data_IF_859143594595
#
_entry.id   IF_859143594595
#
_cell.length_a   1.000
_cell.length_b   1.000
_cell.length_c   1.000
_cell.angle_alpha   90.00
_cell.angle_beta   90.00
_cell.angle_gamma   90.00
#
_symmetry.space_group_name_H-M   'P 1'
#
loop_
_entity.id
_entity.type
_entity.pdbx_description
1 polymer ?
2 non-polymer ?
3 non-polymer ?
#
# COMPACT_ATOMS: atom_id res chain seq x y z
N UNK A 9 13.49 -29.15 9.15
CA UNK A 9 12.54 -28.02 9.16
C UNK A 9 11.60 -27.92 7.95
N UNK A 10 11.77 -28.80 6.96
CA UNK A 10 10.96 -28.77 5.75
C UNK A 10 9.74 -29.68 5.81
N UNK A 11 9.54 -30.39 6.91
CA UNK A 11 8.40 -31.26 7.08
C UNK A 11 7.32 -30.76 8.01
N UNK A 12 7.37 -29.50 8.45
CA UNK A 12 6.38 -28.99 9.40
C UNK A 12 4.97 -29.12 8.84
N UNK A 13 4.73 -28.57 7.65
CA UNK A 13 3.39 -28.61 7.07
C UNK A 13 2.97 -30.03 6.71
N UNK A 14 3.93 -30.91 6.43
CA UNK A 14 3.62 -32.33 6.32
C UNK A 14 3.13 -32.87 7.66
N UNK A 15 3.83 -32.50 8.74
CA UNK A 15 3.49 -33.01 10.06
C UNK A 15 2.12 -32.49 10.52
N UNK A 16 1.86 -31.21 10.31
CA UNK A 16 0.62 -30.60 10.76
C UNK A 16 -0.57 -30.92 9.88
N UNK A 17 -0.39 -31.71 8.82
CA UNK A 17 -1.49 -32.01 7.92
C UNK A 17 -2.01 -30.81 7.16
N UNK A 18 -1.14 -29.86 6.83
CA UNK A 18 -1.52 -28.64 6.12
C UNK A 18 -1.04 -28.78 4.68
N UNK A 19 -1.94 -28.74 3.70
CA UNK A 19 -1.52 -28.94 2.31
C UNK A 19 -0.63 -27.81 1.83
N UNK A 20 0.16 -28.11 0.81
CA UNK A 20 1.05 -27.13 0.23
C UNK A 20 1.92 -27.70 -0.87
N UNK A 21 2.56 -26.81 -1.63
CA UNK A 21 3.50 -27.27 -2.66
C UNK A 21 4.74 -27.88 -2.02
N UNK A 22 5.27 -28.90 -2.67
CA UNK A 22 6.41 -29.63 -2.13
C UNK A 22 7.67 -28.77 -2.21
N UNK A 23 8.31 -28.45 -1.10
CA UNK A 23 9.47 -27.57 -1.13
C UNK A 23 10.73 -28.28 -1.60
N UNK A 24 11.57 -27.52 -2.30
CA UNK A 24 12.88 -28.01 -2.67
C UNK A 24 13.88 -27.70 -1.55
N UNK A 25 14.96 -28.47 -1.46
CA UNK A 25 15.97 -28.18 -0.43
C UNK A 25 16.72 -26.86 -0.54
N UNK A 26 16.80 -26.15 0.60
CA UNK A 26 17.36 -24.82 0.69
C UNK A 26 16.44 -23.76 0.09
N UNK A 27 16.11 -23.89 -1.20
CA UNK A 27 15.31 -22.89 -1.87
C UNK A 27 13.90 -22.77 -1.32
N UNK A 28 13.39 -23.81 -0.64
CA UNK A 28 11.99 -23.79 -0.27
C UNK A 28 11.12 -23.79 -1.52
N UNK A 29 10.05 -23.00 -1.48
CA UNK A 29 9.13 -22.88 -2.61
C UNK A 29 9.36 -21.61 -3.41
N UNK A 30 10.54 -20.99 -3.30
CA UNK A 30 10.74 -19.67 -3.89
C UNK A 30 10.80 -19.71 -5.41
N UNK A 31 11.12 -20.85 -6.02
CA UNK A 31 11.15 -20.92 -7.47
C UNK A 31 9.77 -20.74 -8.09
N UNK A 32 8.72 -20.98 -7.31
CA UNK A 32 7.36 -20.74 -7.78
C UNK A 32 7.04 -19.26 -7.96
N UNK A 33 7.90 -18.36 -7.46
CA UNK A 33 7.69 -16.93 -7.57
C UNK A 33 7.93 -16.40 -8.98
N UNK A 34 8.22 -17.29 -9.94
CA UNK A 34 8.53 -16.83 -11.28
C UNK A 34 7.38 -16.17 -12.05
N UNK A 35 6.19 -16.09 -11.46
CA UNK A 35 5.09 -15.32 -12.03
C UNK A 35 4.63 -14.23 -11.06
N UNK A 36 5.39 -13.98 -10.00
CA UNK A 36 5.08 -12.95 -9.04
C UNK A 36 4.47 -13.51 -7.77
N UNK A 37 4.53 -12.69 -6.71
CA UNK A 37 3.84 -12.95 -5.44
C UNK A 37 2.41 -13.42 -5.66
N UNK A 38 1.75 -12.81 -6.64
CA UNK A 38 0.30 -12.84 -6.79
C UNK A 38 -0.20 -14.05 -7.58
N UNK A 39 0.39 -14.31 -8.75
CA UNK A 39 -0.01 -15.50 -9.49
C UNK A 39 0.28 -16.76 -8.70
N UNK A 40 1.23 -16.68 -7.77
CA UNK A 40 1.52 -17.81 -6.87
C UNK A 40 0.40 -17.98 -5.85
N UNK A 41 -0.03 -16.88 -5.22
CA UNK A 41 -1.13 -16.97 -4.25
C UNK A 41 -2.44 -17.35 -4.92
N UNK A 42 -2.76 -16.70 -6.04
CA UNK A 42 -3.97 -17.05 -6.78
C UNK A 42 -3.98 -18.53 -7.15
N UNK A 43 -2.81 -19.07 -7.51
CA UNK A 43 -2.72 -20.49 -7.86
C UNK A 43 -2.93 -21.37 -6.63
N UNK A 44 -2.16 -21.12 -5.56
CA UNK A 44 -2.23 -21.96 -4.37
C UNK A 44 -3.61 -21.93 -3.73
N UNK A 45 -4.29 -20.78 -3.78
CA UNK A 45 -5.68 -20.71 -3.36
C UNK A 45 -6.54 -21.72 -4.11
N UNK A 46 -6.31 -21.86 -5.41
CA UNK A 46 -7.11 -22.77 -6.22
C UNK A 46 -6.72 -24.22 -5.97
N UNK A 47 -5.43 -24.49 -5.79
CA UNK A 47 -4.99 -25.88 -5.62
C UNK A 47 -5.40 -26.44 -4.26
N UNK A 48 -5.37 -25.62 -3.21
CA UNK A 48 -5.42 -26.13 -1.85
C UNK A 48 -6.59 -25.61 -1.02
N UNK A 49 -7.17 -24.46 -1.35
CA UNK A 49 -8.35 -24.01 -0.64
C UNK A 49 -8.11 -23.05 0.49
N UNK A 50 -8.86 -23.21 1.58
CA UNK A 50 -8.93 -22.18 2.61
C UNK A 50 -7.59 -21.95 3.31
N UNK A 51 -6.73 -22.97 3.35
CA UNK A 51 -5.49 -22.89 4.12
C UNK A 51 -4.43 -23.73 3.42
N UNK A 52 -3.23 -23.16 3.29
CA UNK A 52 -2.10 -23.89 2.73
C UNK A 52 -0.81 -23.32 3.29
N UNK A 53 0.28 -24.05 3.11
CA UNK A 53 1.57 -23.65 3.64
C UNK A 53 2.67 -23.84 2.63
N UNK A 54 3.69 -23.00 2.73
CA UNK A 54 4.86 -23.07 1.88
C UNK A 54 6.07 -22.54 2.66
N UNK A 55 7.22 -22.48 2.00
CA UNK A 55 8.47 -22.10 2.64
C UNK A 55 9.17 -21.02 1.82
N UNK A 56 9.56 -19.94 2.49
CA UNK A 56 10.46 -18.95 1.91
C UNK A 56 11.87 -19.33 2.34
N UNK A 57 12.50 -20.18 1.55
CA UNK A 57 13.77 -20.78 1.95
C UNK A 57 13.56 -21.77 3.08
N UNK A 58 14.11 -21.46 4.25
CA UNK A 58 13.90 -22.27 5.44
C UNK A 58 12.72 -21.80 6.28
N UNK A 59 12.05 -20.73 5.87
CA UNK A 59 11.04 -20.09 6.71
C UNK A 59 9.65 -20.62 6.36
N UNK A 60 8.98 -21.33 7.27
CA UNK A 60 7.60 -21.77 6.97
C UNK A 60 6.63 -20.60 6.99
N UNK A 61 5.75 -20.57 6.00
CA UNK A 61 4.73 -19.54 5.88
C UNK A 61 3.39 -20.24 5.72
N UNK A 62 2.44 -19.93 6.60
CA UNK A 62 1.09 -20.46 6.52
C UNK A 62 0.17 -19.38 5.96
N UNK A 63 -0.52 -19.70 4.87
CA UNK A 63 -1.45 -18.78 4.25
C UNK A 63 -2.87 -19.16 4.65
N UNK A 64 -3.63 -18.18 5.13
CA UNK A 64 -5.01 -18.38 5.57
C UNK A 64 -5.93 -17.48 4.76
N UNK A 65 -7.11 -18.01 4.42
CA UNK A 65 -8.13 -17.25 3.70
C UNK A 65 -9.48 -17.28 4.42
N UNK A 66 -9.52 -17.72 5.67
CA UNK A 66 -10.77 -17.78 6.43
C UNK A 66 -11.05 -16.46 7.12
N UNK A 67 -12.11 -15.74 6.76
CA UNK A 67 -12.39 -14.43 7.38
C UNK A 67 -12.31 -14.41 8.90
N UNK A 68 -12.87 -15.43 9.56
CA UNK A 68 -12.80 -15.48 11.03
C UNK A 68 -11.36 -15.59 11.50
N UNK A 69 -10.60 -16.55 10.93
CA UNK A 69 -9.20 -16.70 11.30
C UNK A 69 -8.40 -15.46 10.94
N UNK A 70 -8.70 -14.86 9.79
CA UNK A 70 -8.12 -13.57 9.45
C UNK A 70 -8.37 -12.56 10.57
N UNK A 71 -9.65 -12.28 10.85
CA UNK A 71 -10.01 -11.36 11.93
C UNK A 71 -9.33 -11.73 13.24
N UNK A 72 -9.17 -13.03 13.51
CA UNK A 72 -8.50 -13.46 14.72
C UNK A 72 -7.04 -13.03 14.72
N UNK A 73 -6.35 -13.22 13.59
CA UNK A 73 -4.92 -12.95 13.54
C UNK A 73 -4.65 -11.45 13.63
N UNK A 74 -5.40 -10.64 12.87
CA UNK A 74 -5.06 -9.22 12.82
C UNK A 74 -5.65 -8.42 13.98
N UNK A 75 -6.74 -8.89 14.57
CA UNK A 75 -7.43 -8.07 15.58
C UNK A 75 -7.46 -8.79 16.93
N UNK A 76 -8.14 -9.93 16.99
CA UNK A 76 -8.38 -10.60 18.27
C UNK A 76 -7.09 -10.94 18.98
N UNK A 77 -6.09 -11.43 18.25
CA UNK A 77 -4.86 -11.97 18.84
C UNK A 77 -3.62 -11.15 18.47
N UNK A 78 -3.78 -9.88 18.13
CA UNK A 78 -2.65 -9.09 17.66
C UNK A 78 -1.63 -8.87 18.79
N UNK A 79 -2.09 -8.29 19.90
CA UNK A 79 -1.16 -7.91 20.97
C UNK A 79 -0.50 -9.11 21.64
N UNK A 80 -1.09 -10.30 21.55
CA UNK A 80 -0.54 -11.47 22.21
C UNK A 80 0.39 -12.26 21.28
N UNK A 81 -0.14 -12.72 20.14
CA UNK A 81 0.56 -13.66 19.28
C UNK A 81 1.12 -12.98 18.04
N UNK A 82 0.31 -12.19 17.35
CA UNK A 82 0.64 -11.66 16.04
C UNK A 82 0.87 -10.16 16.13
N UNK A 83 1.93 -9.77 16.84
CA UNK A 83 2.26 -8.37 17.02
C UNK A 83 3.15 -7.83 15.90
N UNK A 84 4.03 -8.66 15.36
CA UNK A 84 5.11 -8.19 14.50
C UNK A 84 5.04 -8.87 13.13
N UNK A 85 5.65 -8.23 12.14
CA UNK A 85 5.75 -8.80 10.80
C UNK A 85 7.07 -9.56 10.66
N UNK A 86 7.30 -10.05 9.45
CA UNK A 86 8.52 -10.86 9.20
C UNK A 86 9.75 -9.97 9.33
N UNK A 87 10.80 -10.42 10.03
CA UNK A 87 11.99 -9.61 10.23
C UNK A 87 12.53 -9.15 8.87
N UNK A 88 12.92 -7.88 8.76
CA UNK A 88 13.45 -7.33 7.49
C UNK A 88 14.86 -6.79 7.72
N UNK A 89 15.84 -7.29 6.97
CA UNK A 89 17.24 -6.86 7.16
C UNK A 89 18.08 -7.14 5.94
N UNK A 90 19.28 -6.51 5.79
CA UNK A 90 19.84 -5.64 6.82
C UNK A 90 19.14 -4.27 6.83
N UNK A 91 18.97 -3.68 8.01
CA UNK A 91 18.20 -2.40 8.11
C UNK A 91 19.06 -1.30 8.73
N UNK A 92 19.83 -1.60 9.78
CA UNK A 92 20.62 -0.57 10.42
C UNK A 92 19.80 0.18 11.44
N UNK A 93 19.82 1.51 11.36
CA UNK A 93 19.02 2.32 12.27
C UNK A 93 17.53 2.27 11.95
N UNK A 94 17.15 1.70 10.80
CA UNK A 94 15.76 1.60 10.42
C UNK A 94 15.02 0.46 11.12
N UNK A 95 15.70 -0.28 12.00
CA UNK A 95 14.98 -1.25 12.83
C UNK A 95 13.94 -0.57 13.70
N UNK A 96 14.17 0.70 14.04
CA UNK A 96 13.26 1.48 14.86
C UNK A 96 12.17 2.17 14.07
N UNK A 97 12.21 2.08 12.74
CA UNK A 97 11.09 2.53 11.94
C UNK A 97 9.83 1.80 12.35
N UNK A 98 8.72 2.53 12.46
CA UNK A 98 7.51 1.98 13.07
C UNK A 98 7.04 0.74 12.30
N UNK A 99 7.09 0.78 10.97
CA UNK A 99 6.68 -0.38 10.18
C UNK A 99 7.54 -1.60 10.47
N UNK A 100 8.75 -1.41 10.98
CA UNK A 100 9.68 -2.51 11.19
C UNK A 100 9.82 -2.88 12.67
N UNK A 101 9.62 -1.93 13.58
CA UNK A 101 9.86 -2.16 15.00
C UNK A 101 8.95 -3.26 15.54
N UNK A 102 9.43 -3.95 16.57
CA UNK A 102 8.78 -5.14 17.11
C UNK A 102 8.19 -4.86 18.49
N UNK A 103 7.14 -5.63 18.82
CA UNK A 103 6.61 -5.75 20.18
C UNK A 103 6.41 -4.43 20.91
N UNK A 104 7.03 -4.30 22.08
CA UNK A 104 6.80 -3.13 22.92
C UNK A 104 7.39 -1.87 22.31
N UNK A 105 8.51 -1.99 21.60
CA UNK A 105 9.09 -0.84 20.92
C UNK A 105 8.13 -0.26 19.88
N UNK A 106 7.31 -1.12 19.27
CA UNK A 106 6.33 -0.65 18.31
C UNK A 106 5.15 0.04 19.00
N UNK A 107 4.65 -0.57 20.09
CA UNK A 107 3.52 -0.01 20.83
C UNK A 107 3.77 1.45 21.22
N UNK A 108 5.02 1.79 21.55
CA UNK A 108 5.35 3.15 21.97
C UNK A 108 5.37 4.10 20.77
N UNK A 109 5.91 3.65 19.64
CA UNK A 109 5.93 4.50 18.44
C UNK A 109 4.52 4.74 17.92
N UNK A 110 3.70 3.69 17.88
CA UNK A 110 2.35 3.80 17.33
C UNK A 110 1.51 4.80 18.11
N UNK A 111 1.66 4.83 19.43
CA UNK A 111 0.95 5.80 20.25
C UNK A 111 1.44 7.22 19.97
N UNK A 112 2.76 7.39 19.91
CA UNK A 112 3.33 8.73 19.74
C UNK A 112 3.03 9.29 18.35
N UNK A 113 2.82 8.43 17.36
CA UNK A 113 2.52 8.86 16.01
C UNK A 113 1.04 8.82 15.66
N UNK A 114 0.21 8.25 16.52
CA UNK A 114 -1.23 8.19 16.25
C UNK A 114 -1.89 9.55 16.05
N UNK A 115 -1.68 10.57 16.91
CA UNK A 115 -2.46 11.81 16.78
C UNK A 115 -2.14 12.65 15.56
N UNK A 116 -1.29 12.13 14.66
CA UNK A 116 -0.95 12.87 13.45
C UNK A 116 -2.06 12.87 12.42
N UNK A 117 -2.87 11.82 12.37
CA UNK A 117 -3.95 11.71 11.41
C UNK A 117 -5.31 11.64 12.09
N UNK A 118 -5.53 12.50 13.08
CA UNK A 118 -6.87 12.74 13.58
C UNK A 118 -7.64 13.60 12.58
N UNK A 119 -8.96 13.42 12.56
CA UNK A 119 -9.81 14.14 11.61
C UNK A 119 -9.57 15.64 11.63
N UNK A 120 -9.09 16.18 12.74
CA UNK A 120 -8.77 17.60 12.83
C UNK A 120 -7.39 17.91 12.27
N UNK A 121 -6.43 17.04 12.51
CA UNK A 121 -5.10 17.25 11.95
C UNK A 121 -5.13 17.18 10.43
N UNK A 122 -5.88 16.23 9.85
CA UNK A 122 -6.08 16.21 8.41
C UNK A 122 -6.80 17.47 7.94
N UNK A 123 -7.86 17.85 8.64
CA UNK A 123 -8.59 19.05 8.26
C UNK A 123 -7.69 20.27 8.23
N UNK A 124 -6.68 20.31 9.11
CA UNK A 124 -5.71 21.40 9.03
C UNK A 124 -4.90 21.35 7.75
N UNK A 125 -4.86 20.20 7.05
CA UNK A 125 -4.00 20.08 5.87
C UNK A 125 -4.72 20.39 4.57
N UNK A 126 -6.06 20.40 4.58
CA UNK A 126 -6.81 20.72 3.35
C UNK A 126 -6.40 22.08 2.80
N UNK A 127 -6.18 23.13 3.61
CA UNK A 127 -5.68 24.38 3.03
C UNK A 127 -4.27 24.30 2.45
N UNK A 128 -3.35 23.57 3.09
CA UNK A 128 -1.97 23.54 2.57
C UNK A 128 -1.86 22.62 1.36
N UNK A 129 -2.57 21.47 1.36
CA UNK A 129 -2.57 20.64 0.16
C UNK A 129 -3.13 21.41 -1.03
N UNK A 130 -4.06 22.32 -0.76
CA UNK A 130 -4.76 23.03 -1.83
C UNK A 130 -3.84 23.82 -2.75
N UNK A 131 -2.58 24.02 -2.35
CA UNK A 131 -1.64 24.74 -3.22
C UNK A 131 -1.17 23.86 -4.36
N UNK A 132 -0.48 22.76 -4.04
CA UNK A 132 0.24 21.98 -5.05
C UNK A 132 -0.68 21.32 -6.05
N UNK A 133 -1.97 21.20 -5.75
CA UNK A 133 -2.92 20.81 -6.77
C UNK A 133 -2.93 21.78 -7.93
N UNK A 134 -2.84 23.09 -7.63
CA UNK A 134 -2.70 24.09 -8.69
C UNK A 134 -1.31 24.04 -9.30
N UNK A 135 -0.29 23.70 -8.52
CA UNK A 135 0.99 23.37 -9.11
C UNK A 135 0.84 22.13 -9.98
N UNK A 136 0.07 21.14 -9.51
CA UNK A 136 -0.19 19.95 -10.31
C UNK A 136 -0.92 20.31 -11.59
N UNK A 137 -2.04 21.03 -11.48
CA UNK A 137 -2.85 21.40 -12.65
C UNK A 137 -2.00 22.14 -13.68
N UNK A 138 -1.32 23.19 -13.25
CA UNK A 138 -0.51 23.98 -14.18
C UNK A 138 0.56 23.15 -14.85
N UNK A 139 1.12 22.16 -14.14
CA UNK A 139 2.09 21.27 -14.79
C UNK A 139 1.40 20.35 -15.81
N UNK A 140 0.19 19.87 -15.50
CA UNK A 140 -0.52 19.11 -16.51
C UNK A 140 -1.07 20.00 -17.62
N UNK A 141 -1.28 21.28 -17.36
CA UNK A 141 -1.77 22.18 -18.39
C UNK A 141 -0.73 22.42 -19.48
N UNK A 142 0.56 22.26 -19.17
CA UNK A 142 1.60 22.51 -20.15
C UNK A 142 1.80 21.32 -21.09
N UNK A 143 1.67 20.12 -20.57
CA UNK A 143 1.83 18.91 -21.37
C UNK A 143 0.53 18.41 -21.97
N UNK A 144 -0.55 19.20 -21.88
CA UNK A 144 -1.82 18.91 -22.53
C UNK A 144 -2.14 19.85 -23.68
N UNK A 145 -1.82 21.14 -23.50
CA UNK A 145 -1.97 22.08 -24.65
C UNK A 145 -1.21 21.40 -25.78
N UNK A 146 -0.10 20.74 -25.44
CA UNK A 146 0.66 19.95 -26.45
C UNK A 146 0.03 18.56 -26.34
N UNK A 147 -0.28 17.95 -27.49
CA UNK A 147 -0.87 16.59 -27.46
C UNK A 147 0.24 15.59 -27.21
N UNK A 148 1.05 15.79 -26.17
CA UNK A 148 2.13 14.87 -25.90
C UNK A 148 1.65 13.91 -24.82
N UNK A 149 1.62 12.61 -25.09
CA UNK A 149 1.22 11.64 -24.05
C UNK A 149 2.03 11.84 -22.77
N UNK A 150 1.36 11.67 -21.63
CA UNK A 150 1.90 12.02 -20.33
C UNK A 150 2.23 10.75 -19.55
N UNK A 151 3.36 10.77 -18.84
CA UNK A 151 3.68 9.76 -17.85
C UNK A 151 3.07 10.19 -16.52
N UNK A 152 2.03 9.48 -16.06
CA UNK A 152 1.22 10.00 -14.97
C UNK A 152 1.91 9.82 -13.61
N UNK A 153 2.63 8.71 -13.41
CA UNK A 153 3.36 8.52 -12.15
C UNK A 153 4.33 9.65 -11.87
N UNK A 154 4.92 10.22 -12.92
CA UNK A 154 5.93 11.25 -12.72
C UNK A 154 5.30 12.57 -12.29
N UNK A 155 4.18 12.95 -12.90
CA UNK A 155 3.52 14.18 -12.50
C UNK A 155 2.76 13.98 -11.19
N UNK A 156 2.27 12.77 -10.93
CA UNK A 156 1.67 12.47 -9.63
C UNK A 156 2.74 12.39 -8.55
N UNK A 157 3.83 11.68 -8.82
CA UNK A 157 4.89 11.57 -7.83
C UNK A 157 5.51 12.90 -7.48
N UNK A 158 5.70 13.76 -8.47
CA UNK A 158 6.13 15.13 -8.21
C UNK A 158 5.14 15.83 -7.29
N UNK A 159 3.84 15.66 -7.55
CA UNK A 159 2.82 16.16 -6.63
C UNK A 159 2.92 15.44 -5.29
N UNK A 160 2.93 14.10 -5.31
CA UNK A 160 2.94 13.32 -4.08
C UNK A 160 4.10 13.71 -3.17
N UNK A 161 5.28 13.93 -3.75
CA UNK A 161 6.42 14.37 -2.96
C UNK A 161 6.18 15.76 -2.40
N UNK A 162 5.62 16.66 -3.23
CA UNK A 162 5.34 18.01 -2.77
C UNK A 162 4.41 18.03 -1.58
N UNK A 163 3.50 17.07 -1.46
CA UNK A 163 2.61 17.06 -0.32
C UNK A 163 3.33 16.51 0.92
N UNK A 164 4.09 15.41 0.75
CA UNK A 164 4.65 14.74 1.91
C UNK A 164 5.75 15.58 2.56
N UNK A 165 6.49 16.36 1.77
CA UNK A 165 7.57 17.16 2.32
C UNK A 165 7.03 18.36 3.10
N UNK A 166 5.82 18.83 2.77
CA UNK A 166 5.20 19.94 3.45
C UNK A 166 4.17 19.52 4.48
N UNK A 167 3.43 18.42 4.21
CA UNK A 167 2.44 17.94 5.16
C UNK A 167 3.06 17.48 6.46
N UNK A 168 4.36 17.24 6.47
CA UNK A 168 5.05 16.67 7.62
C UNK A 168 6.20 17.51 8.14
N UNK A 169 6.81 18.35 7.29
CA UNK A 169 7.96 19.15 7.69
C UNK A 169 7.71 20.62 7.36
N UNK A 170 7.43 20.91 6.09
CA UNK A 170 7.02 22.25 5.71
C UNK A 170 7.91 22.94 4.70
N UNK A 171 8.58 22.16 3.84
CA UNK A 171 9.50 22.70 2.84
C UNK A 171 8.76 22.76 1.50
N UNK A 172 8.65 23.96 0.94
CA UNK A 172 7.93 24.18 -0.31
C UNK A 172 8.88 24.11 -1.49
N UNK A 173 8.56 23.27 -2.47
CA UNK A 173 9.41 23.05 -3.63
C UNK A 173 8.52 22.69 -4.81
N UNK A 174 8.74 23.35 -5.95
CA UNK A 174 8.11 22.96 -7.21
C UNK A 174 8.86 21.72 -7.64
N UNK A 175 8.19 20.56 -7.60
CA UNK A 175 8.84 19.30 -7.95
C UNK A 175 8.92 19.09 -9.47
N UNK A 176 9.36 20.12 -10.19
CA UNK A 176 9.88 19.95 -11.54
C UNK A 176 11.34 20.38 -11.65
N UNK A 197 14.12 -7.90 -7.91
CA UNK A 197 14.51 -9.01 -7.00
C UNK A 197 16.00 -9.30 -7.17
N UNK A 198 16.91 -8.34 -6.92
CA UNK A 198 18.34 -8.54 -7.14
C UNK A 198 18.98 -9.36 -6.01
N UNK A 199 19.02 -8.81 -4.79
CA UNK A 199 19.71 -9.50 -3.68
C UNK A 199 18.70 -9.96 -2.62
N UNK A 200 17.65 -9.17 -2.42
CA UNK A 200 16.58 -9.57 -1.46
C UNK A 200 16.34 -11.06 -1.63
N UNK A 201 16.33 -11.53 -2.88
CA UNK A 201 16.17 -12.98 -3.14
C UNK A 201 17.11 -13.73 -2.21
N UNK A 202 18.42 -13.53 -2.38
CA UNK A 202 19.41 -14.20 -1.52
C UNK A 202 18.89 -14.23 -0.08
N UNK A 203 18.44 -13.08 0.43
CA UNK A 203 17.99 -13.01 1.85
C UNK A 203 17.07 -14.20 2.14
N UNK A 204 15.98 -14.34 1.37
CA UNK A 204 15.01 -15.42 1.61
C UNK A 204 15.76 -16.73 1.89
N UNK A 205 16.75 -17.08 1.05
CA UNK A 205 17.47 -18.37 1.19
C UNK A 205 18.57 -18.22 2.24
N UNK A 206 19.06 -16.99 2.41
CA UNK A 206 20.08 -16.70 3.43
C UNK A 206 19.53 -15.70 4.44
N UNK A 207 18.52 -16.10 5.24
CA UNK A 207 18.13 -15.23 6.36
C UNK A 207 19.14 -15.27 7.49
N UNK A 208 19.86 -16.38 7.64
CA UNK A 208 20.99 -16.45 8.53
C UNK A 208 22.05 -15.40 8.22
N UNK A 209 22.05 -14.85 7.01
CA UNK A 209 23.01 -13.84 6.64
C UNK A 209 22.66 -12.46 7.16
N UNK A 210 21.45 -12.23 7.64
CA UNK A 210 21.01 -10.85 7.90
C UNK A 210 21.85 -10.22 9.00
N UNK A 211 22.05 -10.86 10.15
CA UNK A 211 22.98 -10.28 11.14
C UNK A 211 24.41 -10.15 10.62
N UNK A 212 24.81 -10.97 9.65
CA UNK A 212 26.10 -10.79 8.97
C UNK A 212 26.21 -9.38 8.43
N UNK A 213 25.25 -8.98 7.58
CA UNK A 213 25.32 -7.64 7.00
C UNK A 213 24.96 -6.56 8.02
N UNK A 214 24.25 -6.92 9.09
CA UNK A 214 23.93 -5.95 10.13
C UNK A 214 25.18 -5.45 10.84
N UNK A 215 26.28 -6.20 10.81
CA UNK A 215 27.54 -5.74 11.40
C UNK A 215 28.45 -5.11 10.36
N UNK A 216 28.05 -5.09 9.08
CA UNK A 216 28.83 -4.49 8.02
C UNK A 216 28.34 -3.09 7.66
N UNK A 217 27.37 -2.55 8.41
CA UNK A 217 26.65 -1.32 8.04
C UNK A 217 26.04 -1.43 6.66
N UNK A 218 25.82 -2.66 6.18
CA UNK A 218 25.14 -2.87 4.91
C UNK A 218 23.65 -2.64 5.12
N UNK A 219 23.06 -1.81 4.27
CA UNK A 219 21.63 -1.57 4.31
C UNK A 219 21.03 -1.91 2.96
N UNK A 220 19.82 -2.45 2.98
CA UNK A 220 19.04 -2.55 1.74
C UNK A 220 18.75 -1.16 1.22
N UNK A 221 18.76 -0.15 2.10
CA UNK A 221 18.62 1.24 1.71
C UNK A 221 20.01 1.80 1.48
N UNK A 222 20.43 2.04 0.25
CA UNK A 222 21.82 2.45 -0.03
C UNK A 222 22.25 3.61 0.86
N UNK A 223 23.37 3.43 1.56
CA UNK A 223 23.80 4.31 2.64
C UNK A 223 24.04 5.75 2.16
N UNK A 224 23.92 5.98 0.85
CA UNK A 224 23.98 7.34 0.33
C UNK A 224 22.61 8.01 0.26
N UNK A 225 21.50 7.23 0.15
CA UNK A 225 20.17 7.83 0.23
C UNK A 225 19.85 8.23 1.67
N UNK A 226 20.31 7.45 2.66
CA UNK A 226 20.03 7.78 4.05
C UNK A 226 20.95 8.89 4.55
N UNK A 227 22.25 8.84 4.22
CA UNK A 227 23.14 9.92 4.61
C UNK A 227 22.59 11.25 4.10
N UNK A 228 21.81 11.17 3.03
CA UNK A 228 21.19 12.40 2.48
C UNK A 228 20.08 12.95 3.37
N UNK A 229 18.97 12.19 3.44
CA UNK A 229 17.81 12.59 4.29
C UNK A 229 18.30 12.72 5.72
N UNK A 230 19.55 12.35 5.99
CA UNK A 230 20.11 12.59 7.34
C UNK A 230 20.50 14.07 7.16
N UNK A 231 19.57 14.88 6.67
CA UNK A 231 19.77 16.35 6.54
C UNK A 231 19.24 17.02 7.81
N UNK A 232 18.74 16.24 8.76
CA UNK A 232 18.27 16.83 10.05
C UNK A 232 17.64 18.18 9.74
N UNK A 233 16.69 18.21 8.80
CA UNK A 233 16.08 19.50 8.37
C UNK A 233 15.37 20.19 9.55
N UNK A 234 15.29 19.51 10.69
CA UNK A 234 14.69 20.13 11.90
C UNK A 234 15.25 21.55 12.07
N UNK A 235 14.42 22.51 12.48
CA UNK A 235 14.89 23.91 12.55
C UNK A 235 14.98 24.36 14.01
N UNK A 236 15.11 25.67 14.24
CA UNK A 236 15.22 26.23 15.61
C UNK A 236 13.91 25.99 16.35
N UNK A 250 2.84 19.98 12.48
CA UNK A 250 3.33 19.00 11.52
C UNK A 250 3.77 17.69 12.19
N UNK A 251 3.92 16.68 11.32
CA UNK A 251 4.56 15.41 11.67
C UNK A 251 5.92 15.66 12.34
N UNK A 252 6.75 16.52 11.75
CA UNK A 252 7.98 16.97 12.41
C UNK A 252 7.69 17.59 13.77
N UNK A 253 6.65 18.41 13.85
CA UNK A 253 6.27 19.08 15.09
C UNK A 253 5.92 18.06 16.17
N UNK A 254 4.82 17.33 15.97
CA UNK A 254 4.26 16.44 16.97
C UNK A 254 5.25 15.40 17.52
N UNK A 255 6.41 15.26 16.90
CA UNK A 255 7.50 14.45 17.43
C UNK A 255 8.32 15.06 18.55
N UNK A 256 8.95 16.19 18.28
CA UNK A 256 9.75 16.83 19.31
C UNK A 256 8.87 17.34 20.44
N UNK A 257 7.58 17.58 20.17
CA UNK A 257 6.67 18.03 21.21
C UNK A 257 6.42 16.92 22.23
N UNK A 269 10.28 8.26 25.97
CA UNK A 269 9.80 9.21 24.97
C UNK A 269 10.52 8.97 23.65
N UNK A 270 10.68 10.01 22.84
CA UNK A 270 11.22 9.85 21.49
C UNK A 270 12.66 10.34 21.42
N UNK A 271 13.45 9.69 20.56
CA UNK A 271 14.84 10.02 20.32
C UNK A 271 14.96 10.91 19.08
N UNK A 272 16.16 11.02 18.53
CA UNK A 272 16.44 11.89 17.39
C UNK A 272 16.79 11.10 16.14
N UNK A 273 17.79 10.22 16.22
CA UNK A 273 18.13 9.38 15.08
C UNK A 273 16.98 8.50 14.65
N UNK A 274 16.16 8.06 15.61
CA UNK A 274 14.94 7.33 15.29
C UNK A 274 13.88 8.25 14.71
N UNK A 275 13.95 9.55 15.00
CA UNK A 275 13.09 10.52 14.31
C UNK A 275 13.39 10.56 12.82
N UNK A 276 14.67 10.49 12.46
CA UNK A 276 15.04 10.35 11.06
C UNK A 276 14.33 9.14 10.46
N UNK A 277 14.49 7.97 11.10
CA UNK A 277 13.93 6.73 10.58
C UNK A 277 12.45 6.85 10.27
N UNK A 278 11.67 7.42 11.20
CA UNK A 278 10.23 7.58 10.96
C UNK A 278 9.98 8.46 9.75
N UNK A 279 10.76 9.53 9.60
CA UNK A 279 10.57 10.46 8.48
C UNK A 279 10.71 9.74 7.14
N UNK A 280 11.70 8.85 7.02
CA UNK A 280 11.89 8.11 5.76
C UNK A 280 10.64 7.29 5.43
N UNK A 281 10.08 6.59 6.42
CA UNK A 281 8.88 5.78 6.19
C UNK A 281 7.75 6.65 5.64
N UNK A 282 7.52 7.81 6.25
CA UNK A 282 6.43 8.68 5.83
C UNK A 282 6.69 9.27 4.46
N UNK A 283 7.89 9.80 4.24
CA UNK A 283 8.22 10.40 2.94
C UNK A 283 8.02 9.39 1.82
N UNK A 284 8.47 8.15 2.04
CA UNK A 284 8.29 7.11 1.04
C UNK A 284 6.81 6.81 0.81
N UNK A 285 6.11 6.41 1.88
CA UNK A 285 4.70 6.05 1.76
C UNK A 285 3.89 7.16 1.12
N UNK A 286 3.92 8.35 1.73
CA UNK A 286 3.20 9.49 1.22
C UNK A 286 3.53 9.85 -0.21
N UNK A 287 4.70 9.41 -0.68
CA UNK A 287 5.09 9.61 -2.08
C UNK A 287 4.62 8.45 -2.95
N UNK A 288 5.22 7.28 -2.78
CA UNK A 288 5.11 6.24 -3.80
C UNK A 288 3.71 5.62 -3.83
N UNK A 289 3.13 5.34 -2.66
CA UNK A 289 1.79 4.78 -2.63
C UNK A 289 0.80 5.68 -3.34
N UNK A 290 0.78 6.97 -2.98
CA UNK A 290 -0.12 7.92 -3.62
C UNK A 290 0.09 7.95 -5.13
N UNK A 291 1.33 8.16 -5.57
CA UNK A 291 1.63 8.19 -6.99
C UNK A 291 1.16 6.91 -7.68
N UNK A 292 1.51 5.76 -7.11
CA UNK A 292 1.20 4.48 -7.74
C UNK A 292 -0.31 4.29 -7.89
N UNK A 293 -1.06 4.55 -6.82
CA UNK A 293 -2.51 4.35 -6.87
C UNK A 293 -3.15 5.37 -7.81
N UNK A 294 -2.69 6.62 -7.76
CA UNK A 294 -3.18 7.64 -8.69
C UNK A 294 -3.01 7.22 -10.13
N UNK A 295 -1.93 6.48 -10.42
CA UNK A 295 -1.70 6.01 -11.78
C UNK A 295 -2.65 4.87 -12.11
N UNK A 296 -2.81 3.92 -11.18
CA UNK A 296 -3.78 2.85 -11.38
C UNK A 296 -5.18 3.40 -11.62
N UNK A 297 -5.51 4.51 -10.96
CA UNK A 297 -6.85 5.08 -11.07
C UNK A 297 -7.06 5.69 -12.46
N UNK A 298 -6.09 6.49 -12.92
CA UNK A 298 -6.25 7.16 -14.20
C UNK A 298 -6.29 6.17 -15.36
N UNK A 299 -5.54 5.06 -15.26
CA UNK A 299 -5.63 4.02 -16.27
C UNK A 299 -7.05 3.45 -16.34
N UNK A 300 -7.63 3.15 -15.18
CA UNK A 300 -8.96 2.56 -15.17
C UNK A 300 -10.03 3.55 -15.60
N UNK A 301 -9.85 4.83 -15.31
CA UNK A 301 -10.82 5.84 -15.73
C UNK A 301 -10.82 6.03 -17.24
N UNK A 302 -9.68 5.80 -17.90
CA UNK A 302 -9.63 5.99 -19.34
C UNK A 302 -10.22 4.80 -20.10
N UNK A 303 -9.81 3.58 -19.73
CA UNK A 303 -10.36 2.40 -20.39
C UNK A 303 -11.84 2.23 -20.12
N UNK A 304 -12.36 2.87 -19.07
CA UNK A 304 -13.78 2.85 -18.71
C UNK A 304 -14.24 4.32 -18.67
N UNK A 305 -14.51 4.92 -19.84
CA UNK A 305 -14.87 6.35 -19.88
C UNK A 305 -16.25 6.67 -19.29
N UNK A 306 -17.22 5.75 -19.32
CA UNK A 306 -18.49 5.99 -18.63
C UNK A 306 -18.28 6.23 -17.13
N UNK A 307 -17.34 5.53 -16.52
CA UNK A 307 -17.01 5.78 -15.13
C UNK A 307 -16.32 7.13 -14.98
N UNK A 308 -15.40 7.46 -15.89
CA UNK A 308 -14.69 8.73 -15.81
C UNK A 308 -15.65 9.91 -15.89
N UNK A 309 -16.65 9.84 -16.78
CA UNK A 309 -17.58 10.95 -16.93
C UNK A 309 -18.55 11.01 -15.75
N UNK A 310 -19.16 9.86 -15.40
CA UNK A 310 -20.06 9.83 -14.26
C UNK A 310 -19.38 10.32 -13.00
N UNK A 311 -18.08 10.06 -12.87
CA UNK A 311 -17.33 10.72 -11.80
C UNK A 311 -17.32 12.23 -12.00
N UNK A 312 -16.82 12.69 -13.16
CA UNK A 312 -16.79 14.12 -13.47
C UNK A 312 -18.12 14.80 -13.19
N UNK A 313 -19.22 14.09 -13.44
CA UNK A 313 -20.55 14.64 -13.15
C UNK A 313 -20.71 14.89 -11.64
N UNK A 314 -20.29 13.93 -10.82
CA UNK A 314 -20.43 14.07 -9.38
C UNK A 314 -19.53 15.17 -8.84
N UNK A 315 -18.33 15.31 -9.40
CA UNK A 315 -17.41 16.33 -8.91
C UNK A 315 -17.95 17.73 -9.17
N UNK A 316 -18.41 17.98 -10.40
CA UNK A 316 -18.92 19.31 -10.73
C UNK A 316 -20.27 19.58 -10.09
N UNK A 317 -20.97 18.55 -9.63
CA UNK A 317 -22.21 18.75 -8.89
C UNK A 317 -21.94 19.18 -7.45
N UNK A 318 -21.11 18.41 -6.74
CA UNK A 318 -20.79 18.74 -5.35
C UNK A 318 -19.98 20.03 -5.30
N UNK A 319 -19.11 20.26 -6.28
CA UNK A 319 -18.27 21.45 -6.36
C UNK A 319 -18.66 22.23 -7.60
N UNK A 320 -19.75 22.99 -7.55
CA UNK A 320 -20.17 23.75 -8.73
C UNK A 320 -19.23 24.92 -8.99
N UNK A 321 -19.22 25.37 -10.25
CA UNK A 321 -18.30 26.42 -10.69
C UNK A 321 -16.86 26.05 -10.32
N UNK A 322 -16.44 24.84 -10.70
CA UNK A 322 -15.13 24.27 -10.39
C UNK A 322 -14.65 24.69 -8.99
N UNK A 323 -15.53 24.49 -8.00
CA UNK A 323 -15.33 24.93 -6.63
C UNK A 323 -14.09 24.28 -6.00
N UNK A 324 -13.54 24.85 -4.93
CA UNK A 324 -12.32 24.26 -4.36
C UNK A 324 -12.68 23.16 -3.37
N UNK A 325 -12.00 22.01 -3.45
CA UNK A 325 -12.31 20.91 -2.55
C UNK A 325 -11.95 21.27 -1.11
N UNK A 326 -12.87 20.94 -0.20
CA UNK A 326 -12.66 21.12 1.23
C UNK A 326 -12.85 19.76 1.90
N UNK A 327 -12.61 19.72 3.21
CA UNK A 327 -12.68 18.45 3.93
C UNK A 327 -14.06 17.82 3.83
N UNK A 328 -15.11 18.61 4.09
CA UNK A 328 -16.46 18.05 4.17
C UNK A 328 -17.04 17.73 2.81
N UNK A 329 -16.64 18.45 1.76
CA UNK A 329 -17.11 18.10 0.42
C UNK A 329 -16.54 16.76 -0.04
N UNK A 330 -15.30 16.48 0.31
CA UNK A 330 -14.65 15.24 -0.13
C UNK A 330 -15.34 14.04 0.49
N UNK A 331 -15.80 14.17 1.74
CA UNK A 331 -16.49 13.08 2.41
C UNK A 331 -17.96 12.96 2.02
N UNK A 332 -18.42 13.75 1.05
CA UNK A 332 -19.76 13.59 0.51
C UNK A 332 -19.76 12.91 -0.85
N UNK A 333 -18.69 13.08 -1.64
CA UNK A 333 -18.57 12.43 -2.94
C UNK A 333 -18.47 10.92 -2.75
N UNK A 334 -19.59 10.24 -2.93
CA UNK A 334 -19.58 8.78 -2.76
C UNK A 334 -18.95 8.09 -3.97
N UNK A 335 -19.43 8.39 -5.18
CA UNK A 335 -18.91 7.71 -6.37
C UNK A 335 -17.40 7.85 -6.50
N UNK A 336 -16.83 8.96 -6.00
CA UNK A 336 -15.38 9.03 -5.90
C UNK A 336 -14.85 7.93 -4.99
N UNK A 337 -15.38 7.85 -3.76
CA UNK A 337 -14.98 6.80 -2.82
C UNK A 337 -15.12 5.41 -3.43
N UNK A 338 -16.19 5.18 -4.20
CA UNK A 338 -16.38 3.87 -4.83
C UNK A 338 -15.29 3.58 -5.85
N UNK A 339 -14.91 4.59 -6.64
CA UNK A 339 -13.87 4.37 -7.65
C UNK A 339 -12.53 4.07 -6.98
N UNK A 340 -12.18 4.84 -5.94
CA UNK A 340 -10.94 4.58 -5.22
C UNK A 340 -10.91 3.17 -4.66
N UNK A 341 -11.98 2.78 -3.95
CA UNK A 341 -12.01 1.45 -3.35
C UNK A 341 -11.90 0.35 -4.41
N UNK A 342 -12.62 0.50 -5.52
CA UNK A 342 -12.59 -0.54 -6.55
C UNK A 342 -11.22 -0.66 -7.18
N UNK A 343 -10.52 0.47 -7.36
CA UNK A 343 -9.13 0.40 -7.80
C UNK A 343 -8.28 -0.35 -6.78
N UNK A 344 -8.43 0.00 -5.50
CA UNK A 344 -7.67 -0.67 -4.45
C UNK A 344 -8.06 -2.13 -4.29
N UNK A 345 -9.26 -2.52 -4.74
CA UNK A 345 -9.57 -3.95 -4.83
C UNK A 345 -8.71 -4.63 -5.89
N UNK A 346 -8.65 -4.03 -7.09
CA UNK A 346 -7.86 -4.62 -8.16
C UNK A 346 -6.37 -4.48 -7.92
N UNK A 347 -5.94 -3.39 -7.27
CA UNK A 347 -4.52 -3.08 -7.11
C UNK A 347 -4.20 -2.76 -5.66
N UNK A 348 -4.23 -3.77 -4.78
CA UNK A 348 -3.72 -3.56 -3.42
C UNK A 348 -2.21 -3.57 -3.40
N UNK A 349 -1.61 -2.38 -3.30
CA UNK A 349 -0.17 -2.21 -3.49
C UNK A 349 0.65 -3.05 -2.51
N UNK A 350 0.07 -3.44 -1.38
CA UNK A 350 0.79 -4.28 -0.38
C UNK A 350 0.81 -5.77 -0.73
N UNK A 351 -0.20 -6.24 -1.46
CA UNK A 351 -0.27 -7.56 -2.07
C UNK A 351 -0.55 -8.55 -0.94
N UNK A 352 0.22 -8.46 0.15
CA UNK A 352 0.12 -9.41 1.25
C UNK A 352 0.07 -8.72 2.60
N UNK A 353 -0.37 -9.48 3.62
CA UNK A 353 -0.25 -9.08 5.01
C UNK A 353 0.39 -10.21 5.79
N UNK A 354 1.35 -9.87 6.65
CA UNK A 354 2.16 -10.86 7.34
C UNK A 354 2.27 -10.56 8.82
N UNK A 355 2.23 -11.61 9.63
CA UNK A 355 2.48 -11.53 11.06
C UNK A 355 3.32 -12.73 11.48
N UNK A 356 4.34 -12.49 12.30
CA UNK A 356 5.09 -13.58 12.91
C UNK A 356 4.35 -14.04 14.15
N UNK A 357 3.92 -15.30 14.14
CA UNK A 357 3.26 -15.89 15.31
C UNK A 357 4.31 -16.18 16.37
N UNK A 358 4.27 -15.43 17.46
CA UNK A 358 5.37 -15.42 18.43
C UNK A 358 5.22 -16.42 19.56
N UNK A 359 4.22 -17.30 19.51
CA UNK A 359 4.14 -18.43 20.43
C UNK A 359 3.09 -19.42 19.93
N UNK A 360 3.16 -20.64 20.45
CA UNK A 360 2.21 -21.69 20.08
C UNK A 360 0.78 -21.23 20.36
N UNK A 361 -0.12 -21.61 19.46
CA UNK A 361 -1.50 -21.11 19.44
C UNK A 361 -2.41 -22.04 18.64
N UNK A 362 -3.67 -22.15 19.07
CA UNK A 362 -4.74 -22.81 18.33
C UNK A 362 -5.84 -21.79 18.06
N UNK A 363 -5.89 -21.25 16.84
CA UNK A 363 -6.96 -20.34 16.42
C UNK A 363 -7.93 -21.08 15.52
N UNK A 364 -9.24 -20.86 15.77
CA UNK A 364 -10.32 -21.32 14.91
C UNK A 364 -10.14 -22.77 14.47
N UNK A 365 -9.72 -23.61 15.41
CA UNK A 365 -9.60 -25.03 15.16
C UNK A 365 -8.34 -25.47 14.46
N UNK A 366 -7.36 -24.57 14.26
CA UNK A 366 -6.09 -24.93 13.64
C UNK A 366 -4.94 -24.55 14.56
N UNK A 367 -4.10 -25.52 14.88
CA UNK A 367 -2.90 -25.26 15.65
C UNK A 367 -1.85 -24.58 14.77
N UNK A 368 -1.09 -23.68 15.38
CA UNK A 368 -0.07 -22.92 14.65
C UNK A 368 1.16 -22.85 15.55
N UNK A 369 2.32 -23.29 15.10
CA UNK A 369 3.49 -23.31 15.98
C UNK A 369 4.23 -21.98 15.99
N UNK A 370 4.98 -21.78 17.08
CA UNK A 370 5.80 -20.58 17.24
C UNK A 370 6.73 -20.40 16.06
N UNK A 371 6.88 -19.15 15.62
CA UNK A 371 7.83 -18.78 14.59
C UNK A 371 7.30 -18.81 13.18
N UNK A 372 6.17 -19.46 12.94
CA UNK A 372 5.60 -19.52 11.59
C UNK A 372 5.12 -18.13 11.19
N UNK A 373 5.33 -17.78 9.93
CA UNK A 373 4.84 -16.52 9.37
C UNK A 373 3.44 -16.78 8.84
N UNK A 374 2.44 -16.22 9.51
CA UNK A 374 1.07 -16.26 9.00
C UNK A 374 0.90 -15.17 7.95
N UNK A 375 0.21 -15.50 6.87
CA UNK A 375 0.13 -14.62 5.72
C UNK A 375 -1.31 -14.55 5.22
N UNK A 376 -1.72 -13.36 4.78
CA UNK A 376 -3.06 -13.14 4.22
C UNK A 376 -2.90 -12.69 2.77
N UNK A 377 -3.25 -13.53 1.79
CA UNK A 377 -3.08 -13.17 0.37
C UNK A 377 -4.11 -12.16 -0.13
N UNK A 378 -3.84 -10.89 0.16
CA UNK A 378 -4.79 -9.82 -0.15
C UNK A 378 -5.15 -9.80 -1.63
N UNK A 379 -4.13 -9.87 -2.50
CA UNK A 379 -4.37 -9.89 -3.93
C UNK A 379 -5.31 -11.03 -4.32
N UNK A 380 -5.02 -12.24 -3.83
CA UNK A 380 -5.83 -13.39 -4.20
C UNK A 380 -7.26 -13.26 -3.69
N UNK A 381 -7.42 -12.72 -2.48
CA UNK A 381 -8.76 -12.59 -1.91
C UNK A 381 -9.59 -11.54 -2.65
N UNK A 382 -8.96 -10.43 -3.05
CA UNK A 382 -9.67 -9.42 -3.82
C UNK A 382 -10.09 -9.92 -5.20
N UNK A 383 -9.51 -11.02 -5.66
CA UNK A 383 -9.79 -11.55 -6.99
C UNK A 383 -10.45 -12.92 -6.95
N UNK A 384 -10.99 -13.33 -5.80
CA UNK A 384 -11.56 -14.67 -5.66
C UNK A 384 -12.98 -14.67 -6.19
N UNK A 385 -13.30 -15.46 -7.23
CA UNK A 385 -14.70 -15.57 -7.66
C UNK A 385 -15.64 -16.06 -6.56
N UNK A 386 -15.13 -16.76 -5.54
CA UNK A 386 -15.98 -17.20 -4.43
C UNK A 386 -16.43 -16.06 -3.55
N UNK A 387 -16.10 -14.81 -3.91
CA UNK A 387 -16.61 -13.63 -3.23
C UNK A 387 -16.97 -12.50 -4.17
N UNK A 388 -16.56 -12.54 -5.43
CA UNK A 388 -16.77 -11.43 -6.36
C UNK A 388 -17.25 -12.00 -7.70
N UNK A 389 -18.34 -11.45 -8.22
CA UNK A 389 -18.81 -11.83 -9.54
C UNK A 389 -17.95 -11.18 -10.61
N UNK A 390 -17.39 -11.99 -11.50
CA UNK A 390 -16.52 -11.55 -12.58
C UNK A 390 -15.43 -10.65 -11.99
N UNK A 391 -14.44 -11.22 -11.30
CA UNK A 391 -13.56 -10.41 -10.46
C UNK A 391 -12.49 -9.62 -11.21
N UNK A 392 -12.26 -9.92 -12.49
CA UNK A 392 -11.23 -9.22 -13.24
C UNK A 392 -11.66 -7.85 -13.73
N UNK A 393 -12.96 -7.56 -13.69
CA UNK A 393 -13.50 -6.35 -14.29
C UNK A 393 -13.60 -5.22 -13.28
N UNK A 394 -13.32 -4.00 -13.74
CA UNK A 394 -13.35 -2.81 -12.91
C UNK A 394 -14.79 -2.35 -12.80
N UNK A 395 -15.44 -2.70 -11.69
CA UNK A 395 -16.87 -2.45 -11.47
C UNK A 395 -17.03 -1.69 -10.16
N UNK A 396 -16.99 -0.35 -10.21
CA UNK A 396 -17.06 0.42 -8.96
C UNK A 396 -18.39 0.32 -8.24
N UNK A 397 -19.44 -0.23 -8.86
CA UNK A 397 -20.71 -0.38 -8.17
C UNK A 397 -20.68 -1.49 -7.12
N UNK A 398 -19.57 -2.22 -6.99
CA UNK A 398 -19.40 -3.13 -5.86
C UNK A 398 -19.41 -2.37 -4.53
N UNK A 399 -19.02 -1.10 -4.54
CA UNK A 399 -18.85 -0.32 -3.32
C UNK A 399 -19.95 0.73 -3.15
N UNK A 400 -21.10 0.54 -3.77
CA UNK A 400 -22.23 1.43 -3.58
C UNK A 400 -23.03 1.03 -2.35
N UNK A 401 -23.70 2.01 -1.76
CA UNK A 401 -24.39 1.79 -0.49
C UNK A 401 -25.42 0.67 -0.59
N UNK A 402 -25.97 0.45 -1.78
CA UNK A 402 -26.81 -0.73 -1.99
C UNK A 402 -25.98 -2.00 -1.83
N UNK A 403 -24.79 -2.04 -2.43
CA UNK A 403 -23.99 -3.27 -2.48
C UNK A 403 -22.79 -3.26 -1.54
N UNK A 404 -22.48 -2.14 -0.89
CA UNK A 404 -21.29 -2.09 -0.04
C UNK A 404 -21.42 -2.93 1.23
N UNK A 405 -22.63 -3.39 1.56
CA UNK A 405 -22.81 -4.22 2.75
C UNK A 405 -22.48 -5.69 2.51
N UNK A 406 -22.48 -6.12 1.25
CA UNK A 406 -22.20 -7.51 0.89
C UNK A 406 -20.71 -7.80 0.77
N UNK A 407 -19.87 -7.12 1.54
CA UNK A 407 -18.43 -7.21 1.42
C UNK A 407 -17.84 -7.39 2.81
N UNK A 408 -17.04 -8.44 2.97
CA UNK A 408 -16.40 -8.73 4.24
C UNK A 408 -15.15 -7.86 4.39
N UNK A 409 -15.05 -7.08 5.48
CA UNK A 409 -13.84 -6.27 5.72
C UNK A 409 -12.61 -7.08 6.08
N UNK A 410 -12.69 -8.42 6.01
CA UNK A 410 -11.54 -9.29 6.17
C UNK A 410 -11.21 -10.04 4.89
N UNK A 411 -12.02 -9.87 3.86
CA UNK A 411 -11.62 -10.19 2.49
C UNK A 411 -11.08 -8.94 1.80
N UNK A 412 -11.72 -7.79 2.00
CA UNK A 412 -11.27 -6.53 1.43
C UNK A 412 -10.46 -5.78 2.49
N UNK A 413 -9.14 -5.87 2.39
CA UNK A 413 -8.21 -5.25 3.34
C UNK A 413 -7.09 -4.55 2.59
N UNK A 414 -7.40 -3.45 1.87
CA UNK A 414 -6.33 -2.72 1.19
C UNK A 414 -5.41 -1.98 2.14
N UNK A 415 -5.82 -1.79 3.39
CA UNK A 415 -5.04 -1.06 4.38
C UNK A 415 -4.75 -1.91 5.61
N UNK A 416 -4.96 -3.22 5.52
CA UNK A 416 -4.80 -4.08 6.67
C UNK A 416 -6.00 -3.97 7.62
N UNK A 417 -5.78 -4.43 8.85
CA UNK A 417 -6.80 -4.35 9.88
C UNK A 417 -6.15 -4.58 11.24
N UNK A 418 -6.88 -4.22 12.28
CA UNK A 418 -6.39 -4.36 13.63
C UNK A 418 -5.47 -3.23 14.03
N UNK A 419 -4.81 -3.37 15.18
CA UNK A 419 -3.95 -2.28 15.68
C UNK A 419 -2.78 -1.94 14.76
N UNK A 420 -2.37 -2.85 13.86
CA UNK A 420 -1.25 -2.58 12.97
C UNK A 420 -1.68 -2.40 11.51
N UNK A 421 -2.88 -1.88 11.30
CA UNK A 421 -3.28 -1.49 9.95
C UNK A 421 -2.50 -0.26 9.51
N UNK A 422 -2.77 0.19 8.29
CA UNK A 422 -2.06 1.35 7.74
C UNK A 422 -2.37 2.59 8.57
N UNK A 423 -1.38 3.10 9.30
CA UNK A 423 -1.57 4.28 10.13
C UNK A 423 -1.91 5.50 9.29
N UNK A 424 -1.56 5.49 8.01
CA UNK A 424 -1.83 6.60 7.12
C UNK A 424 -3.01 6.41 6.19
N UNK A 425 -3.92 5.49 6.50
CA UNK A 425 -5.05 5.19 5.61
C UNK A 425 -5.86 6.45 5.31
N UNK A 426 -6.37 7.11 6.35
CA UNK A 426 -7.28 8.24 6.15
C UNK A 426 -6.59 9.38 5.41
N UNK A 427 -5.30 9.60 5.68
CA UNK A 427 -4.56 10.62 4.95
C UNK A 427 -4.49 10.28 3.47
N UNK A 428 -4.07 9.05 3.14
CA UNK A 428 -3.92 8.65 1.76
C UNK A 428 -5.21 8.85 0.97
N UNK A 429 -6.33 8.36 1.52
CA UNK A 429 -7.62 8.58 0.86
C UNK A 429 -7.86 10.06 0.62
N UNK A 430 -7.60 10.90 1.63
CA UNK A 430 -7.82 12.33 1.48
C UNK A 430 -6.87 12.93 0.46
N UNK A 431 -5.58 12.67 0.61
CA UNK A 431 -4.59 13.22 -0.31
C UNK A 431 -4.90 12.83 -1.75
N UNK A 432 -5.15 11.54 -1.98
CA UNK A 432 -5.47 11.06 -3.32
C UNK A 432 -6.73 11.72 -3.85
N UNK A 433 -7.78 11.77 -3.02
CA UNK A 433 -9.06 12.29 -3.48
C UNK A 433 -8.94 13.75 -3.91
N UNK A 434 -8.23 14.58 -3.13
CA UNK A 434 -8.00 15.96 -3.52
C UNK A 434 -7.30 16.04 -4.87
N UNK A 435 -6.36 15.11 -5.13
CA UNK A 435 -5.73 15.03 -6.44
C UNK A 435 -6.74 14.72 -7.53
N UNK A 436 -7.57 13.70 -7.30
CA UNK A 436 -8.57 13.29 -8.28
C UNK A 436 -9.56 14.40 -8.60
N UNK A 437 -10.02 15.13 -7.59
CA UNK A 437 -10.94 16.23 -7.81
C UNK A 437 -10.31 17.29 -8.70
N UNK A 438 -9.17 17.86 -8.27
CA UNK A 438 -8.54 18.93 -9.03
C UNK A 438 -8.16 18.48 -10.44
N UNK A 439 -7.64 17.26 -10.57
CA UNK A 439 -7.18 16.79 -11.88
C UNK A 439 -8.36 16.58 -12.82
N UNK A 440 -9.41 15.90 -12.35
CA UNK A 440 -10.54 15.59 -13.20
C UNK A 440 -11.47 16.78 -13.41
N UNK A 441 -11.45 17.77 -12.52
CA UNK A 441 -12.23 18.98 -12.72
C UNK A 441 -11.81 19.75 -13.96
N UNK A 442 -10.67 19.42 -14.55
CA UNK A 442 -10.10 20.16 -15.66
C UNK A 442 -9.86 19.32 -16.90
N UNK A 443 -9.46 18.06 -16.75
CA UNK A 443 -9.00 17.26 -17.87
C UNK A 443 -9.77 15.94 -17.95
N UNK A 444 -9.97 15.48 -19.19
CA UNK A 444 -10.36 14.12 -19.48
C UNK A 444 -9.12 13.30 -19.82
N UNK A 445 -9.29 11.98 -19.86
CA UNK A 445 -8.16 11.08 -20.08
C UNK A 445 -8.58 9.95 -21.02
N UNK A 446 -7.94 9.90 -22.18
CA UNK A 446 -8.13 8.87 -23.18
C UNK A 446 -6.91 7.96 -23.25
N UNK A 447 -7.07 6.69 -23.65
CA UNK A 447 -5.90 5.87 -23.96
C UNK A 447 -5.13 6.48 -25.12
N UNK A 448 -3.86 6.12 -25.20
CA UNK A 448 -3.02 6.64 -26.27
C UNK A 448 -2.44 5.46 -27.06
N UNK A 449 -1.71 5.78 -28.13
CA UNK A 449 -1.22 4.76 -29.05
C UNK A 449 -0.30 3.76 -28.34
N UNK A 450 0.49 4.22 -27.38
CA UNK A 450 1.41 3.35 -26.65
C UNK A 450 0.78 2.75 -25.40
N UNK A 451 -0.40 3.20 -25.00
CA UNK A 451 -0.98 2.80 -23.72
C UNK A 451 -1.11 1.28 -23.65
N UNK A 452 -0.65 0.70 -22.54
CA UNK A 452 -0.65 -0.74 -22.37
C UNK A 452 -2.07 -1.21 -22.03
N UNK A 453 -2.70 -1.93 -22.95
CA UNK A 453 -4.05 -2.45 -22.74
C UNK A 453 -4.14 -3.89 -23.21
N UNK A 454 -4.35 -4.87 -22.30
CA UNK A 454 -4.55 -4.70 -20.86
C UNK A 454 -3.22 -4.40 -20.14
N UNK A 455 -3.27 -3.86 -18.94
CA UNK A 455 -2.06 -3.53 -18.20
C UNK A 455 -1.52 -4.80 -17.54
N UNK A 456 -0.26 -5.14 -17.83
CA UNK A 456 0.37 -6.22 -17.10
C UNK A 456 0.88 -5.70 -15.76
N UNK A 457 0.81 -6.55 -14.75
CA UNK A 457 1.44 -6.26 -13.48
C UNK A 457 2.92 -6.60 -13.54
N UNK A 458 3.73 -5.89 -12.76
CA UNK A 458 5.18 -6.21 -12.69
C UNK A 458 5.36 -7.47 -11.86
N UNK A 459 6.61 -7.85 -11.58
CA UNK A 459 6.83 -9.12 -10.84
C UNK A 459 7.34 -8.80 -9.44
N UNK A 460 6.67 -9.35 -8.41
CA UNK A 460 7.09 -9.14 -7.02
C UNK A 460 7.12 -7.67 -6.64
N UNK A 461 8.22 -7.20 -6.07
CA UNK A 461 8.30 -5.81 -5.62
C UNK A 461 6.98 -5.37 -5.03
N UNK A 462 6.48 -4.21 -5.45
CA UNK A 462 5.13 -3.76 -5.01
C UNK A 462 4.16 -4.02 -6.16
N UNK A 463 2.87 -3.72 -5.99
CA UNK A 463 1.93 -3.79 -7.14
C UNK A 463 2.24 -2.62 -8.06
N UNK A 464 3.15 -2.82 -9.02
CA UNK A 464 3.54 -1.74 -9.97
C UNK A 464 3.40 -2.25 -11.40
N UNK A 465 3.12 -1.40 -12.41
CA UNK A 465 2.91 -1.85 -13.78
C UNK A 465 4.23 -2.09 -14.50
N UNK A 466 4.19 -3.09 -15.39
CA UNK A 466 5.34 -3.39 -16.25
C UNK A 466 5.85 -2.25 -17.12
N UNK A 467 5.05 -1.84 -18.09
CA UNK A 467 5.30 -0.58 -18.77
C UNK A 467 4.59 0.56 -18.03
N UNK A 468 5.24 1.72 -17.91
CA UNK A 468 4.59 2.86 -17.24
C UNK A 468 3.23 3.22 -17.82
N UNK A 469 2.42 3.93 -17.04
CA UNK A 469 1.08 4.32 -17.46
C UNK A 469 1.18 5.64 -18.21
N UNK A 470 0.86 5.62 -19.51
CA UNK A 470 0.91 6.81 -20.36
C UNK A 470 -0.41 6.93 -21.11
N UNK A 471 -1.02 8.11 -21.02
CA UNK A 471 -2.40 8.33 -21.46
C UNK A 471 -2.49 9.69 -22.13
N UNK A 472 -3.45 9.83 -23.04
CA UNK A 472 -3.73 11.14 -23.61
C UNK A 472 -4.51 11.99 -22.62
N UNK A 473 -4.24 13.30 -22.63
CA UNK A 473 -4.91 14.27 -21.77
C UNK A 473 -5.53 15.34 -22.66
N UNK A 474 -6.80 15.66 -22.38
CA UNK A 474 -7.52 16.69 -23.10
C UNK A 474 -8.11 17.67 -22.09
N UNK A 475 -8.17 18.94 -22.48
CA UNK A 475 -8.60 20.01 -21.60
C UNK A 475 -10.09 20.28 -21.80
N UNK A 476 -10.82 20.38 -20.70
CA UNK A 476 -12.26 20.65 -20.75
C UNK A 476 -12.54 22.15 -20.76
X LIG B 1 0.96 -0.14 6.80
X LIG B 1 -1.64 0.09 2.70
X LIG B 1 -0.40 4.75 2.32
X LIG B 1 2.03 4.60 6.51
X LIG B 1 0.18 -0.49 5.73
X LIG B 1 -0.35 -1.82 5.45
X LIG B 1 -1.08 -1.76 4.33
X LIG B 1 -1.03 -0.39 3.84
X LIG B 1 -1.83 -2.92 3.66
X LIG B 1 -0.13 -3.07 6.32
X LIG B 1 -1.33 -3.26 7.25
X LIG B 1 -1.17 -4.51 8.05
X LIG B 1 -2.18 -4.99 8.62
X LIG B 1 -0.02 -5.04 8.13
X LIG B 1 -1.55 1.38 2.24
X LIG B 1 -2.19 1.92 1.05
X LIG B 1 -1.84 3.22 0.96
X LIG B 1 -0.98 3.52 2.07
X LIG B 1 -3.10 1.09 0.13
X LIG B 1 -2.22 4.29 -0.09
X LIG B 1 -2.96 4.08 -1.18
X LIG B 1 0.30 5.14 3.43
X LIG B 1 0.70 6.49 3.75
X LIG B 1 1.37 6.47 4.90
X LIG B 1 1.43 5.09 5.36
X LIG B 1 0.39 7.74 2.90
X LIG B 1 1.96 7.74 5.56
X LIG B 1 2.74 7.67 6.64
X LIG B 1 2.00 3.29 6.93
X LIG B 1 2.72 2.72 8.06
X LIG B 1 2.43 1.42 8.12
X LIG B 1 1.51 1.11 7.06
X LIG B 1 3.68 3.49 9.00
X LIG B 1 2.97 0.43 9.18
X LIG B 1 2.02 0.57 10.37
X LIG B 1 2.42 -0.33 11.51
X LIG B 1 2.10 0.03 12.67
X LIG B 1 3.07 -1.38 11.27
X LIG B 1 -0.26 0.35 4.73
X LIG B 1 -0.81 2.39 2.83
X LIG B 1 0.76 4.31 4.44
X LIG B 1 1.27 2.27 6.35
X LIG B 1 0.15 2.36 4.64
X LIG C 1 10.58 -8.51 1.10
X LIG C 1 9.90 -8.96 2.45
X LIG C 1 8.13 -7.16 2.32
X LIG C 1 8.00 -5.75 3.06
X LIG C 1 7.35 -4.20 5.03
X LIG C 1 8.52 -4.02 6.09
X LIG C 1 9.86 -1.67 4.32
X LIG C 1 11.22 -0.95 4.15
X LIG C 1 11.21 0.45 3.49
X LIG C 1 10.96 0.62 2.11
X LIG C 1 10.95 1.89 1.50
X LIG C 1 11.19 3.03 2.27
X LIG C 1 11.45 2.89 3.64
X LIG C 1 11.45 1.62 4.23
X LIG C 1 8.74 -0.72 4.87
X LIG C 1 6.34 0.31 4.73
X LIG C 1 6.65 1.85 4.63
X LIG C 1 5.76 2.70 3.65
X LIG C 1 4.40 2.09 3.22
X LIG C 1 4.21 1.37 2.03
X LIG C 1 2.95 0.84 1.68
X LIG C 1 1.88 1.05 2.56
X LIG C 1 3.26 2.24 4.02
X LIG C 1 5.93 -4.02 5.73
X LIG C 1 4.80 -3.38 4.89
X LIG C 1 4.13 -2.20 5.32
X LIG C 1 3.11 -1.61 4.55
X LIG C 1 2.72 -2.19 3.34
X LIG C 1 3.36 -3.34 2.90
X LIG C 1 4.38 -3.91 3.67
X LIG C 1 11.70 -9.17 0.77
X LIG C 1 10.95 -7.20 1.07
X LIG C 1 9.79 -8.66 0.00
X LIG C 1 8.79 -8.31 2.97
X LIG C 1 7.49 -5.54 4.35
X LIG C 1 7.46 -0.59 4.26
X LIG C 1 2.03 1.74 3.71
X LIG C 1 10.47 -9.92 2.94
X LIG C 1 8.39 -4.79 2.39
X LIG C 1 8.96 -0.03 5.88
X LIG C 1 10.10 -3.23 5.42
#
# INVERSE_FOLDING_TARGET
>A
MAYLYGTHSHGLFKKLGIPGPTPLPFLGNILSYHKGFCMFDMECHKKYGKVWGFYDGQQPVLAITDPDMIKTVLVKECYSVFTNRRPFGPVGFMKSAISIAEDEEWKRLRSLLSPTFTSGKLKEMVPIIAQYGDVLVRNLRREAETGKPVTLKDVFGAYSMDVITSTSFGVNIDSLNNPQDPFVENTKKLLRFDFLDPFFLSITVFPFLIPILEVLNICVFPREVTNFLRKSVKRMKESRLEDTQKHRVDFLQLMIDSQNSKETESHKALSDLELVAQSIIFIFAGYETTSSVLSFIMYELATHPDVQQKLQEEIDAVLPNKAPPTYDTVLQMEYLDMVVNETLRLFPIAMRLERVCKKDVEINGMFIPKGVVVMIPSYALHRDPKYWTEPEKFLPERFSKKNKDNIDPYIYTPFGSGPRNCIGMRFALMNMKLALIRVLQNFSFKPCKETQIPLKLSLGGLLQPEKPVVLKVESRDGTVSGAHHHH
>B hetero
1 HEM CHA CHB CHC CHD C1A C2A C3A C4A CMA CAA CBA CGA O1A O2A C1B C2B C3B C4B CMB CAB CBB C1C C2C C3C C4C CMC CAC CBC C1D C2D C3D C4D CMD CAD CBD CGD O1D O2D NA NB NC ND FE
>C hetero
1 A1A06 C02 C05 C08 C09 C12 C13 C15 C16 C17 C18 C19 C20 C21 C22 C23 C26 C27 C28 C29 C30 C31 C32 C34 C35 C36 C37 C38 C39 C40 C41 F01 F03 F04 N07 N11 N25 N33 O06 O10 O24 S14
#
